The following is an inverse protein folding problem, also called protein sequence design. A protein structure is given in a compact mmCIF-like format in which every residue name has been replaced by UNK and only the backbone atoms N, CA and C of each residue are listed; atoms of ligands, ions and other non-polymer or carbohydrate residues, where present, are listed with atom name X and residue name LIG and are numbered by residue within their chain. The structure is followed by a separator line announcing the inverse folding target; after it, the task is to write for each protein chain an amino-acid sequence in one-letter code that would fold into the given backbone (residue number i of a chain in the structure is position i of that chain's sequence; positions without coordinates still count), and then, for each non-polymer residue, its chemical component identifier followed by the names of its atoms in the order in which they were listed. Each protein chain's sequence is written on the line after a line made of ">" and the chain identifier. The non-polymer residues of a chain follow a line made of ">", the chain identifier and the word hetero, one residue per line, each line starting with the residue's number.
data_IF_185567643845
#
_entry.id   IF_185567643845
#
_cell.length_a   1.000
_cell.length_b   1.000
_cell.length_c   1.000
_cell.angle_alpha   90.00
_cell.angle_beta   90.00
_cell.angle_gamma   90.00
#
_symmetry.space_group_name_H-M   'P 1'
#
loop_
_entity.id
_entity.type
_entity.pdbx_description
1 polymer ?
#
# COMPACT_ATOMS: atom_id res chain seq x y z
N UNK A 1 15.19 2.56 -8.65
CA UNK A 1 14.43 2.04 -7.83
C UNK A 1 14.71 2.95 -5.80
N UNK A 2 13.70 2.90 -5.16
CA UNK A 2 14.23 3.53 -3.94
C UNK A 2 13.89 2.67 -2.76
N UNK A 3 14.98 2.42 -1.90
CA UNK A 3 14.95 2.04 -0.79
C UNK A 3 13.51 2.48 0.08
N UNK A 4 12.74 1.39 0.81
CA UNK A 4 11.81 1.51 1.02
C UNK A 4 11.61 2.91 2.62
N UNK A 5 12.94 2.28 2.97
CA UNK A 5 13.56 3.41 4.28
C UNK A 5 13.65 4.80 3.80
N UNK A 6 13.80 5.07 2.86
CA UNK A 6 14.12 6.25 1.90
C UNK A 6 12.58 6.68 1.68
N UNK A 7 11.80 6.48 1.50
CA UNK A 7 10.29 6.98 0.94
C UNK A 7 9.90 7.28 2.11
N UNK A 8 9.32 8.73 1.61
CA UNK A 8 8.18 9.42 2.65
C UNK A 8 7.39 9.05 2.76
N UNK A 9 6.59 9.04 3.77
CA UNK A 9 5.97 8.09 4.78
C UNK A 9 4.31 8.42 3.98
N UNK A 10 4.27 9.68 3.44
CA UNK A 10 2.76 9.19 3.19
C UNK A 10 2.96 9.25 1.13
N UNK A 11 3.88 8.86 0.58
CA UNK A 11 3.95 8.19 -0.40
C UNK A 11 3.32 7.40 -0.77
N UNK A 12 2.17 6.82 -1.91
CA UNK A 12 1.53 5.72 -2.65
C UNK A 12 3.05 4.75 -3.16
N UNK A 13 2.47 3.67 -2.98
CA UNK A 13 3.61 2.83 -3.75
C UNK A 13 2.18 1.97 -4.13
N UNK A 14 2.68 1.96 -5.85
CA UNK A 14 1.91 1.26 -7.13
C UNK A 14 2.63 -0.03 -7.25
N UNK A 15 1.75 -0.93 -7.73
CA UNK A 15 2.47 -2.01 -8.11
C UNK A 15 1.20 -2.50 -9.44
N UNK A 16 2.26 -3.32 -10.65
CA UNK A 16 1.54 -3.95 -11.66
C UNK A 16 0.17 -4.63 -11.23
N UNK A 17 -1.01 -4.17 -12.22
CA UNK A 17 -2.39 -4.37 -12.30
C UNK A 17 -2.69 -5.92 -12.00
N UNK A 18 -1.64 -6.80 -12.84
CA UNK A 18 -1.44 -7.84 -13.32
C UNK A 18 -0.69 -8.76 -12.11
N UNK A 19 -0.51 -8.24 -10.89
CA UNK A 19 0.35 -9.27 -9.66
C UNK A 19 -0.58 -9.79 -8.93
N UNK A 20 -0.43 -10.59 -8.88
CA UNK A 20 -1.40 -11.69 -7.74
C UNK A 20 -0.79 -12.13 -6.82
N UNK A 21 0.46 -11.91 -6.34
CA UNK A 21 1.34 -12.48 -5.36
C UNK A 21 2.17 -11.08 -5.18
N UNK A 22 2.19 -10.80 -3.77
CA UNK A 22 3.51 -10.05 -3.62
C UNK A 22 4.68 -10.54 -3.08
N UNK A 23 5.68 -10.27 -3.18
CA UNK A 23 6.90 -10.42 -3.04
C UNK A 23 8.01 -9.53 -2.73
N UNK A 24 9.06 -9.53 -1.81
CA UNK A 24 9.95 -8.52 -1.08
C UNK A 24 10.51 -8.52 -2.64
N UNK A 25 10.58 -9.14 -3.57
CA UNK A 25 11.75 -8.25 -4.97
C UNK A 25 10.20 -7.82 -5.87
N UNK A 26 9.63 -7.29 -5.22
CA UNK A 26 8.36 -6.62 -6.00
C UNK A 26 8.70 -5.15 -6.67
N UNK A 27 8.94 -5.00 -7.94
CA UNK A 27 9.32 -3.17 -7.90
C UNK A 27 8.32 -2.31 -7.86
N UNK A 28 7.73 -1.81 -7.33
CA UNK A 28 6.95 -0.43 -6.53
C UNK A 28 7.57 0.76 -7.28
N UNK A 29 6.50 1.33 -7.75
CA UNK A 29 6.13 2.53 -8.04
C UNK A 29 5.61 3.19 -7.40
N UNK A 30 6.99 4.47 -7.29
CA UNK A 30 6.61 5.60 -5.97
C UNK A 30 5.74 6.38 -7.17
N UNK A 31 4.71 6.98 -6.21
CA UNK A 31 3.82 8.37 -6.90
C UNK A 31 4.12 9.10 -6.12
N UNK A 32 4.19 10.45 -6.15
CA UNK A 32 4.07 11.52 -5.27
C UNK A 32 2.91 12.45 -5.89
N UNK A 33 1.53 12.02 -5.28
CA UNK A 33 0.93 13.08 -5.60
C UNK A 33 1.01 14.17 -4.69
N UNK A 34 1.61 15.57 -4.98
CA UNK A 34 0.68 16.84 -4.51
C UNK A 34 -0.60 17.43 -4.99
N UNK A 35 -1.44 16.91 -3.72
CA UNK A 35 -2.18 17.44 -4.56
C UNK A 35 -3.49 17.11 -5.21
N UNK A 36 -3.50 15.93 -5.51
CA UNK A 36 -4.36 15.33 -6.46
C UNK A 36 -5.89 14.23 -5.76
N UNK A 37 -6.89 15.17 -6.19
CA UNK A 37 -8.08 14.11 -6.00
C UNK A 37 -8.24 12.96 -6.18
N UNK A 38 -9.36 12.00 -5.96
CA UNK A 38 -9.39 10.91 -6.07
C UNK A 38 -9.54 10.06 -7.56
N UNK A 39 -10.04 11.10 -8.22
CA UNK A 39 -10.24 11.00 -9.61
C UNK A 39 -9.19 10.83 -10.53
N UNK A 40 -8.02 11.51 -9.98
CA UNK A 40 -6.46 11.34 -11.03
C UNK A 40 -5.70 10.82 -10.54
N UNK A 41 -5.98 10.02 -9.47
CA UNK A 41 -5.28 8.57 -9.15
C UNK A 41 -6.26 7.55 -9.95
N UNK A 42 -7.44 7.24 -10.00
CA UNK A 42 -7.70 6.34 -10.91
C UNK A 42 -7.48 6.79 -12.28
N UNK A 43 -7.59 7.75 -12.93
CA UNK A 43 -7.15 7.82 -14.11
C UNK A 43 -5.89 7.12 -14.17
N UNK A 44 -4.80 7.78 -13.51
CA UNK A 44 -3.52 6.75 -13.41
C UNK A 44 -3.14 5.82 -13.35
N UNK A 45 -3.81 5.37 -12.69
CA UNK A 45 -3.71 3.66 -11.96
C UNK A 45 -4.60 3.03 -13.47
N UNK A 46 -5.63 3.40 -14.05
CA UNK A 46 -5.91 2.79 -14.99
C UNK A 46 -4.45 3.12 -16.40
N UNK A 47 -4.17 4.24 -16.59
CA UNK A 47 -3.29 4.60 -17.58
C UNK A 47 -1.85 3.97 -17.71
N UNK A 48 -1.79 3.58 -16.58
CA UNK A 48 0.02 3.39 -16.16
C UNK A 48 -0.19 1.88 -16.08
N UNK A 49 -1.25 1.52 -15.77
CA UNK A 49 -1.77 0.00 -15.50
C UNK A 49 -1.05 -0.76 -14.06
N UNK A 50 -0.99 -0.27 -13.29
CA UNK A 50 -0.96 0.07 -11.95
C UNK A 50 -2.28 0.03 -10.94
N UNK A 51 -1.69 -0.37 -9.86
CA UNK A 51 -2.93 -0.60 -8.33
C UNK A 51 -2.15 0.47 -7.69
N UNK A 52 -3.02 0.90 -6.63
CA UNK A 52 -2.66 0.71 -4.99
C UNK A 52 -2.22 -0.26 -4.24
N UNK A 53 -1.38 0.22 -3.44
CA UNK A 53 -0.58 -1.38 -3.22
C UNK A 53 -0.73 -0.73 -1.57
N UNK A 54 0.38 -0.21 -0.36
CA UNK A 54 0.43 0.34 0.83
C UNK A 54 1.05 1.91 0.82
N UNK A 55 0.93 2.62 1.85
CA UNK A 55 1.74 3.53 2.26
C UNK A 55 2.67 3.13 2.94
N UNK A 56 3.89 3.62 3.04
CA UNK A 56 5.28 3.22 3.75
C UNK A 56 4.49 3.00 5.74
N UNK A 57 3.93 3.21 6.10
CA UNK A 57 3.73 3.17 7.47
C UNK A 57 2.69 1.91 7.83
N UNK A 58 2.06 1.58 6.54
CA UNK A 58 1.10 0.21 6.27
C UNK A 58 2.48 -0.74 6.46
N UNK A 59 3.42 -0.77 5.69
CA UNK A 59 4.41 -1.45 5.64
C UNK A 59 4.83 -1.61 7.33
N UNK A 60 5.13 -0.95 7.37
CA UNK A 60 5.99 -0.86 8.98
C UNK A 60 5.11 -1.46 9.85
N UNK A 61 3.56 -0.61 9.84
CA UNK A 61 3.03 -1.58 10.68
C UNK A 61 2.74 -3.13 10.81
N UNK A 62 2.81 -3.49 9.52
CA UNK A 62 2.78 -4.60 9.22
C UNK A 62 3.95 -5.63 9.59
N UNK A 63 5.10 -4.83 9.84
CA UNK A 63 6.51 -5.26 10.33
C UNK A 63 6.32 -5.68 11.65
N UNK A 64 6.07 -4.51 12.41
CA UNK A 64 5.79 -4.70 13.78
C UNK A 64 4.81 -5.07 14.48
N UNK A 65 3.23 -5.32 13.86
CA UNK A 65 2.79 -6.31 14.31
C UNK A 65 2.82 -8.05 13.78
N UNK A 66 3.88 -8.30 12.89
CA UNK A 66 4.67 -9.50 12.82
C UNK A 66 5.48 -9.53 14.15
N UNK A 67 6.66 -8.87 14.27
CA UNK A 67 7.68 -8.71 14.99
C UNK A 67 7.06 -8.77 16.54
N UNK A 68 6.07 -8.57 17.08
CA UNK A 68 5.22 -8.43 18.53
C UNK A 68 4.51 -10.07 18.43
N UNK A 69 4.39 -10.72 17.20
CA UNK A 69 4.22 -11.92 17.37
C UNK A 69 4.91 -13.13 17.42
N UNK A 70 5.86 -12.91 16.50
CA UNK A 70 7.14 -13.54 15.99
C UNK A 70 8.48 -12.71 15.77
N UNK A 71 9.38 -12.02 17.23
CA UNK A 71 10.54 -11.69 17.29
C UNK A 71 11.75 -12.08 16.34
N UNK A 72 11.87 -12.86 15.30
CA UNK A 72 12.53 -14.04 14.47
C UNK A 72 12.02 -14.71 13.18
N UNK A 73 10.53 -13.27 12.36
CA UNK A 73 9.76 -14.26 11.24
C UNK A 73 11.23 -13.92 9.58
N UNK A 74 10.77 -14.48 9.00
CA UNK A 74 11.49 -14.49 7.90
C UNK A 74 11.10 -14.23 6.87
N UNK A 75 11.63 -13.74 5.63
CA UNK A 75 11.32 -13.60 4.49
C UNK A 75 9.93 -13.81 4.14
N UNK A 76 10.00 -14.68 4.33
CA UNK A 76 8.63 -15.69 3.75
C UNK A 76 6.84 -15.74 4.61
N UNK A 77 7.32 -15.28 5.72
CA UNK A 77 6.55 -14.79 6.97
C UNK A 77 6.06 -13.06 6.54
N UNK A 78 6.95 -12.81 6.10
CA UNK A 78 6.70 -11.54 6.41
C UNK A 78 6.21 -11.20 4.65
N UNK A 79 6.12 -11.77 3.34
CA UNK A 79 5.35 -12.03 2.37
C UNK A 79 4.31 -12.43 2.65
N UNK A 80 3.87 -13.17 3.34
CA UNK A 80 2.44 -14.10 3.73
C UNK A 80 1.82 -13.42 4.64
N UNK A 81 2.26 -11.97 5.23
CA UNK A 81 1.59 -11.16 6.15
C UNK A 81 1.28 -9.70 4.83
N UNK A 82 2.17 -9.58 4.27
CA UNK A 82 2.12 -8.50 3.50
C UNK A 82 1.04 -8.91 2.16
N UNK A 83 0.88 -10.17 1.89
CA UNK A 83 -0.29 -10.88 1.08
C UNK A 83 -2.10 -11.02 1.77
N UNK A 84 -1.25 -11.36 2.98
CA UNK A 84 -2.83 -11.23 3.45
C UNK A 84 -3.61 -10.31 3.85
N UNK A 85 -2.73 -8.88 4.47
CA UNK A 85 -3.06 -7.72 4.49
C UNK A 85 -3.77 -7.12 3.20
N UNK A 86 -2.95 -7.18 2.44
CA UNK A 86 -3.72 -6.46 0.73
C UNK A 86 -4.54 -7.52 0.38
N UNK A 87 -4.62 -8.64 0.16
CA UNK A 87 -5.94 -9.68 -0.62
C UNK A 87 -7.39 -9.10 0.52
N UNK A 88 -7.02 -8.99 2.05
CA UNK A 88 -8.24 -8.55 3.04
C UNK A 88 -8.54 -7.03 3.06
N UNK A 89 -7.61 -6.06 2.39
CA UNK A 89 -8.23 -4.74 2.55
C UNK A 89 -8.03 -4.66 3.89
N UNK A 90 -7.01 -4.80 4.71
CA UNK A 90 -6.99 -5.10 5.84
C UNK A 90 -6.82 -3.41 6.92
N UNK A 91 -6.24 -2.81 6.04
CA UNK A 91 -6.26 -1.21 5.90
C UNK A 91 -6.99 -0.01 5.60
N UNK A 92 -8.34 0.18 6.33
CA UNK A 92 -9.23 1.18 5.77
C UNK A 92 -8.79 2.09 5.60
N UNK A 93 -9.11 2.57 4.16
CA UNK A 93 -8.80 3.95 3.95
C UNK A 93 -9.52 5.22 4.96
N UNK A 94 -8.89 5.64 5.54
CA UNK A 94 -9.68 7.05 6.21
C UNK A 94 -10.04 8.27 5.26
N UNK A 95 -9.35 8.37 3.82
CA UNK A 95 -9.93 9.14 3.10
C UNK A 95 -11.17 9.41 2.67
N UNK A 96 -12.17 8.11 2.74
CA UNK A 96 -13.17 7.99 2.24
C UNK A 96 -13.75 8.50 3.82
N UNK A 97 -13.79 8.60 4.67
CA UNK A 97 -14.56 9.42 5.56
C UNK A 97 -15.04 10.70 5.50
N UNK A 98 -14.50 11.73 4.40
CA UNK A 98 -15.08 13.14 4.00
C UNK A 98 -16.36 13.01 3.55
N UNK A 99 -16.97 12.15 2.75
CA UNK A 99 -18.45 11.85 2.15
C UNK A 99 -19.47 11.28 3.07
N UNK A 100 -19.73 12.00 4.06
CA UNK A 100 -21.22 11.75 4.96
C UNK A 100 -21.39 13.08 5.48
N UNK A 101 -21.38 13.91 4.36
CA UNK A 101 -22.76 14.54 4.84
C UNK A 101 -24.03 14.93 3.25
N UNK A 102 -24.42 13.45 3.81
CA UNK A 102 -25.66 13.37 3.12
C UNK A 102 -26.71 14.50 4.31
N UNK A 103 -26.92 15.99 3.91
CA UNK A 103 -28.06 16.70 4.71
C UNK A 103 -29.20 16.34 3.57
N UNK A 104 -30.21 15.75 3.95
CA UNK A 104 -31.36 16.18 3.83
C UNK A 104 -32.81 15.84 4.93
#
# INVERSE_FOLDING_TARGET
>A
MHNLNALPRDNWLMIPCDTTRISLDLVCRQVVLDDYLDEEIDAYCTHEQVREFFYKDQIEDICDNLAAQRPKYSDAELESAINYYWQYDAFIDFTSAADSNDVK
#
